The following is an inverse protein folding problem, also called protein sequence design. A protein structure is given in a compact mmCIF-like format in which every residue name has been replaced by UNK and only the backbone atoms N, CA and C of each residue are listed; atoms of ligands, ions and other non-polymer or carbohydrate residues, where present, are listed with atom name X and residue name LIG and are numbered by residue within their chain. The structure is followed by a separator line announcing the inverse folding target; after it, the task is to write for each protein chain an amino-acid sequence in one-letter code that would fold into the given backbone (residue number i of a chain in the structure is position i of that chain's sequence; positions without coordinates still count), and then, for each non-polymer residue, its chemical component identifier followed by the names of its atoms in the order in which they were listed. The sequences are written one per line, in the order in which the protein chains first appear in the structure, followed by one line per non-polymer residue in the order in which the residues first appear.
data_IF_733564536890
#
_entry.id   IF_733564536890
#
_cell.length_a   1.000
_cell.length_b   1.000
_cell.length_c   1.000
_cell.angle_alpha   90.00
_cell.angle_beta   90.00
_cell.angle_gamma   90.00
#
_symmetry.space_group_name_H-M   'P 1'
#
loop_
_entity.id
_entity.type
_entity.pdbx_description
1 polymer ?
#
# COMPACT_ATOMS: atom_id res chain seq x y z
N UNK A 1 -3.79 -2.91 26.75
CA UNK A 1 -3.84 -1.92 26.07
C UNK A 1 -5.35 -1.03 26.46
N UNK A 2 -5.42 -0.33 27.27
CA UNK A 2 -6.77 -0.13 28.01
C UNK A 2 -7.27 1.40 27.37
N UNK A 3 -6.40 1.72 26.06
CA UNK A 3 -7.57 3.39 25.52
C UNK A 3 -7.37 3.37 24.45
N UNK A 4 -6.89 1.96 23.13
CA UNK A 4 -7.71 1.67 21.83
C UNK A 4 -6.72 3.63 20.84
N UNK A 5 -5.78 4.17 21.28
CA UNK A 5 -5.34 5.05 20.93
C UNK A 5 -3.58 4.43 19.81
N UNK A 6 -4.19 4.68 18.80
CA UNK A 6 -3.12 4.42 17.54
C UNK A 6 -1.86 6.02 17.79
N UNK A 7 -0.66 5.12 17.91
CA UNK A 7 0.05 6.29 17.78
C UNK A 7 0.48 6.47 16.42
N UNK A 8 1.14 7.66 15.86
CA UNK A 8 2.27 7.78 14.54
C UNK A 8 1.02 8.36 13.30
N UNK A 9 1.22 8.37 12.35
CA UNK A 9 0.92 8.52 10.75
C UNK A 9 -0.70 7.67 10.60
N UNK A 10 -1.87 8.20 10.12
CA UNK A 10 -2.53 7.17 9.68
C UNK A 10 -2.22 6.79 8.68
N UNK A 11 -2.52 5.34 8.11
CA UNK A 11 -2.93 4.49 7.27
C UNK A 11 -3.56 5.44 6.04
N UNK A 12 -3.22 6.02 4.98
CA UNK A 12 -3.69 6.52 4.18
C UNK A 12 -4.09 5.76 2.72
N UNK A 13 -3.01 4.78 2.35
CA UNK A 13 -2.88 3.99 1.31
C UNK A 13 -3.71 2.49 1.37
N UNK A 14 -4.36 2.50 0.07
CA UNK A 14 -5.53 1.42 0.49
C UNK A 14 -4.15 0.07 -0.21
N UNK A 15 -4.47 -0.82 0.88
CA UNK A 15 -3.86 -2.45 0.29
C UNK A 15 -4.61 -3.19 -0.02
N UNK A 16 -5.53 -3.32 -0.75
CA UNK A 16 -6.35 -4.24 -1.35
C UNK A 16 -6.16 -3.67 -2.78
N UNK A 17 -6.66 -2.59 -3.02
CA UNK A 17 -6.29 -2.24 -4.40
C UNK A 17 -4.93 -2.57 -4.75
N UNK A 18 -4.01 -2.20 -4.17
CA UNK A 18 -2.46 -2.70 -4.66
C UNK A 18 -2.25 -4.14 -4.52
N UNK A 19 -3.26 -4.70 -4.20
CA UNK A 19 -3.05 -6.05 -3.80
C UNK A 19 -3.57 -6.62 -5.09
N UNK A 20 -5.00 -6.14 -5.35
CA UNK A 20 -5.76 -6.70 -7.10
C UNK A 20 -4.97 -6.44 -8.06
N UNK A 21 -4.27 -5.16 -8.19
CA UNK A 21 -3.47 -4.98 -9.55
C UNK A 21 -2.07 -6.08 -9.73
N UNK A 22 -1.73 -6.01 -8.31
CA UNK A 22 -0.76 -7.27 -8.21
C UNK A 22 -1.04 -8.35 -8.62
N UNK A 23 -1.86 -8.55 -8.56
CA UNK A 23 -3.11 -10.23 -8.45
C UNK A 23 -3.24 -9.95 -10.35
N UNK A 24 -3.68 -9.02 -10.46
CA UNK A 24 -4.33 -8.83 -11.89
C UNK A 24 -2.68 -8.93 -13.20
N UNK A 25 -1.59 -9.37 -12.34
CA UNK A 25 -0.49 -9.59 -13.13
C UNK A 25 0.79 -7.70 -13.27
N UNK A 26 -0.30 -6.71 -12.67
CA UNK A 26 0.54 -5.24 -13.12
C UNK A 26 1.69 -5.07 -12.19
N UNK A 27 3.12 -4.45 -12.97
CA UNK A 27 4.02 -4.34 -12.24
C UNK A 27 4.41 -3.38 -11.45
N UNK A 28 5.46 -3.39 -10.20
CA UNK A 28 5.31 -2.70 -9.40
C UNK A 28 5.57 -1.20 -9.49
N UNK A 29 6.24 -0.92 -10.87
CA UNK A 29 6.38 0.53 -11.54
C UNK A 29 4.43 1.24 -11.81
N UNK A 30 4.05 0.46 -12.57
CA UNK A 30 2.64 0.81 -12.82
C UNK A 30 1.66 0.56 -11.71
N UNK A 31 2.03 -0.08 -10.40
CA UNK A 31 1.40 0.24 -9.62
C UNK A 31 1.56 1.65 -8.61
N UNK A 32 2.69 1.26 -8.77
CA UNK A 32 3.67 3.11 -7.96
C UNK A 32 2.68 4.27 -8.84
N UNK A 33 2.49 4.46 -9.86
CA UNK A 33 2.44 5.37 -10.92
C UNK A 33 0.86 5.77 -11.00
N UNK A 34 0.15 4.47 -11.08
CA UNK A 34 -1.71 4.43 -11.07
C UNK A 34 -1.97 5.00 -9.40
N UNK A 35 -1.41 4.96 -8.34
CA UNK A 35 -1.86 4.98 -7.34
C UNK A 35 -0.94 6.08 -6.57
N UNK A 36 0.09 6.66 -7.13
CA UNK A 36 0.74 7.71 -6.77
C UNK A 36 2.08 7.30 -5.72
N UNK A 37 2.29 6.26 -5.20
CA UNK A 37 3.55 6.07 -4.75
C UNK A 37 4.37 5.93 -4.82
N UNK A 38 5.61 5.79 -3.98
CA UNK A 38 6.71 5.68 -4.66
C UNK A 38 6.55 3.58 -4.50
N UNK A 39 7.95 3.57 -5.15
CA UNK A 39 7.69 1.66 -5.42
C UNK A 39 8.52 1.17 -4.67
N UNK A 40 8.94 1.40 -3.29
CA UNK A 40 9.41 1.45 -2.34
C UNK A 40 8.16 1.26 -1.44
N UNK A 41 7.82 1.78 -1.60
CA UNK A 41 6.12 1.43 -0.29
C UNK A 41 5.07 0.63 -1.16
N UNK A 42 5.06 0.48 -2.49
CA UNK A 42 4.34 -1.07 -3.09
C UNK A 42 5.25 -2.75 -2.82
N UNK A 43 6.29 -2.54 -3.00
CA UNK A 43 6.98 -3.52 -2.32
C UNK A 43 6.92 -3.55 -0.86
N UNK A 44 7.28 -3.07 -0.13
CA UNK A 44 6.76 -2.69 1.06
C UNK A 44 5.22 -3.27 1.33
N UNK A 45 4.33 -2.76 0.69
CA UNK A 45 2.90 -3.80 0.91
C UNK A 45 2.63 -4.93 0.21
N UNK A 46 3.42 -4.88 -0.63
CA UNK A 46 3.70 -6.74 -0.86
C UNK A 46 4.57 -7.89 -0.16
N UNK A 47 5.34 -7.32 0.56
CA UNK A 47 5.86 -8.03 1.47
C UNK A 47 4.99 -8.31 2.22
#
# INVERSE_FOLDING_TARGET
KAKGVKFGRKRSIDRDKVKELHEAGAGATDIANQMGIGRSTVYKLLK
#
